data_IF_063855714359
#
_entry.id   IF_063855714359
#
_cell.length_a   1.000
_cell.length_b   1.000
_cell.length_c   1.000
_cell.angle_alpha   90.00
_cell.angle_beta   90.00
_cell.angle_gamma   90.00
#
_symmetry.space_group_name_H-M   'P 1'
#
loop_
_entity.id
_entity.type
_entity.pdbx_description
1 polymer ?
#
# COMPACT_ATOMS: atom_id res chain seq x y z
N UNK A 1 5.88 4.32 6.92
CA UNK A 1 6.36 2.89 7.83
C UNK A 1 6.31 2.92 9.12
N UNK A 2 5.61 1.94 9.85
CA UNK A 2 5.90 2.72 11.26
C UNK A 2 7.26 1.86 11.58
N UNK A 3 7.89 2.61 12.84
CA UNK A 3 8.71 2.73 13.93
C UNK A 3 8.27 1.68 15.52
N UNK A 4 9.24 0.65 15.32
CA UNK A 4 8.75 0.14 16.42
C UNK A 4 8.92 0.90 17.55
N UNK A 5 7.84 1.20 18.66
CA UNK A 5 7.40 2.14 19.73
C UNK A 5 7.31 3.53 19.14
N UNK A 6 7.22 3.84 18.16
CA UNK A 6 7.21 5.43 17.71
C UNK A 6 5.38 5.57 16.99
N UNK A 7 5.03 6.30 17.30
CA UNK A 7 3.57 6.78 17.50
C UNK A 7 3.30 7.00 15.56
N UNK A 8 4.81 7.88 15.63
CA UNK A 8 4.40 8.95 14.03
C UNK A 8 4.40 8.17 13.29
N UNK A 9 3.47 8.74 12.17
CA UNK A 9 3.84 8.29 11.19
C UNK A 9 4.55 9.43 9.87
N UNK A 10 5.88 7.75 9.40
CA UNK A 10 6.96 8.63 8.95
C UNK A 10 7.43 8.04 6.85
N UNK A 11 7.73 8.84 6.59
CA UNK A 11 7.92 8.40 5.06
C UNK A 11 9.90 9.03 4.74
N UNK A 12 10.79 8.40 6.11
CA UNK A 12 12.19 8.76 5.92
C UNK A 12 13.06 7.65 4.82
N UNK A 13 13.98 8.56 4.15
CA UNK A 13 15.01 8.13 3.33
C UNK A 13 15.91 6.81 4.13
N UNK A 14 15.73 7.20 5.23
CA UNK A 14 17.01 6.62 6.51
C UNK A 14 16.05 5.69 7.44
N UNK A 15 16.04 4.66 7.65
CA UNK A 15 15.17 4.44 8.86
C UNK A 15 15.61 4.93 10.62
N UNK A 16 17.55 4.60 9.90
CA UNK A 16 18.31 5.13 11.39
C UNK A 16 18.20 6.84 11.32
N UNK A 17 18.16 7.70 10.48
CA UNK A 17 18.10 8.83 11.11
C UNK A 17 16.39 9.15 11.05
N UNK A 18 15.12 8.43 11.23
CA UNK A 18 14.21 8.92 11.70
C UNK A 18 13.88 8.58 13.24
N UNK A 19 14.63 7.35 13.56
CA UNK A 19 15.38 6.86 14.75
C UNK A 19 16.43 8.13 15.52
N UNK A 20 17.16 8.52 15.03
CA UNK A 20 17.67 9.34 15.80
C UNK A 20 17.53 10.76 15.72
N UNK A 21 16.53 11.48 14.98
CA UNK A 21 16.10 12.39 14.87
C UNK A 21 14.55 12.60 14.82
N UNK A 22 13.91 11.90 15.74
CA UNK A 22 12.53 12.17 16.06
C UNK A 22 11.46 13.56 15.48
N UNK A 23 12.09 14.29 16.09
CA UNK A 23 11.46 15.56 16.01
C UNK A 23 11.88 16.48 14.92
N UNK A 24 12.52 15.89 14.06
CA UNK A 24 12.76 16.55 12.83
C UNK A 24 14.09 17.70 13.08
N UNK A 25 14.90 17.54 13.39
CA UNK A 25 16.06 19.01 13.51
C UNK A 25 15.71 19.10 11.41
N UNK A 26 15.33 20.22 11.08
CA UNK A 26 15.51 20.28 9.56
C UNK A 26 17.10 21.28 9.79
N UNK A 27 18.41 20.33 10.05
CA UNK A 27 19.34 20.34 9.99
C UNK A 27 19.38 20.53 8.50
N UNK A 28 19.47 22.09 8.59
CA UNK A 28 20.36 22.54 7.03
C UNK A 28 21.14 21.86 6.71
N UNK A 29 21.17 21.78 5.47
CA UNK A 29 22.80 21.00 4.70
C UNK A 29 23.00 19.85 4.99
N UNK A 30 22.11 19.04 6.04
CA UNK A 30 22.53 17.54 5.95
C UNK A 30 22.21 16.62 5.59
N UNK A 31 23.28 15.72 4.93
CA UNK A 31 23.44 14.75 4.27
C UNK A 31 23.64 13.47 4.78
N UNK A 32 22.47 12.38 4.98
CA UNK A 32 22.28 11.41 5.25
C UNK A 32 23.78 10.34 4.99
N UNK A 33 24.73 9.90 6.43
CA UNK A 33 26.43 9.42 5.77
C UNK A 33 25.97 7.59 6.06
N UNK A 34 24.92 7.33 6.69
CA UNK A 34 24.46 5.99 7.01
C UNK A 34 24.89 4.92 5.70
N UNK A 35 25.12 3.68 6.01
CA UNK A 35 24.95 2.97 5.17
C UNK A 35 23.95 2.45 4.58
N UNK A 36 23.80 1.78 3.21
CA UNK A 36 22.48 1.14 3.26
C UNK A 36 22.21 0.26 4.00
N UNK A 37 22.37 -0.86 4.52
CA UNK A 37 21.87 -1.77 5.94
C UNK A 37 21.64 -0.76 6.68
N UNK A 38 21.50 0.27 6.68
CA UNK A 38 21.55 1.22 8.23
C UNK A 38 20.24 1.97 7.63
N UNK A 39 20.56 2.60 6.64
CA UNK A 39 19.11 3.13 5.75
C UNK A 39 17.96 2.19 5.84
N UNK A 40 18.57 0.79 5.39
CA UNK A 40 16.97 0.10 4.59
C UNK A 40 16.25 -0.06 5.45
N UNK A 41 14.83 -1.00 5.63
CA UNK A 41 13.84 -1.17 6.18
C UNK A 41 14.02 -2.77 6.12
N UNK A 42 13.57 -3.18 7.56
CA UNK A 42 13.26 -4.87 7.57
C UNK A 42 11.48 -4.92 6.86
N UNK A 43 10.80 -5.36 6.39
CA UNK A 43 9.31 -5.13 6.14
C UNK A 43 9.14 -6.76 5.92
N UNK A 44 7.83 -7.26 6.15
CA UNK A 44 7.27 -8.41 5.11
C UNK A 44 6.04 -7.69 4.47
N UNK A 45 6.45 -7.63 2.93
CA UNK A 45 5.70 -7.20 2.22
C UNK A 45 5.22 -8.36 1.21
N UNK A 46 4.13 -7.89 0.70
CA UNK A 46 3.68 -8.47 -0.90
C UNK A 46 4.70 -8.39 -1.92
N UNK A 47 4.55 -9.60 -2.86
CA UNK A 47 5.24 -9.66 -4.02
C UNK A 47 4.88 -8.13 -5.07
N UNK A 48 3.50 -7.47 -5.01
CA UNK A 48 2.93 -6.25 -5.36
C UNK A 48 3.85 -5.19 -4.83
N UNK A 49 3.74 -4.91 -3.72
CA UNK A 49 4.17 -3.79 -3.00
C UNK A 49 5.91 -3.46 -3.57
N UNK A 50 6.39 -4.87 -3.11
CA UNK A 50 8.07 -5.25 -3.87
C UNK A 50 8.32 -4.30 -4.68
N UNK A 51 7.39 -4.96 -5.86
CA UNK A 51 8.10 -4.43 -7.17
C UNK A 51 7.44 -2.95 -7.69
N UNK A 52 6.93 -2.54 -6.89
CA UNK A 52 6.36 -0.81 -6.97
C UNK A 52 7.49 -1.09 -6.00
N UNK A 53 8.29 -0.87 -5.18
CA UNK A 53 8.99 -0.21 -4.71
C UNK A 53 10.37 -0.44 -5.32
N UNK A 54 10.83 -1.48 -6.43
CA UNK A 54 12.02 -1.50 -7.24
C UNK A 54 11.93 -0.34 -8.16
N UNK A 55 10.85 -0.64 -9.08
CA UNK A 55 10.01 0.63 -10.05
C UNK A 55 10.53 1.82 -9.66
N UNK A 56 10.79 2.40 -8.00
CA UNK A 56 10.50 3.69 -7.35
C UNK A 56 11.98 3.71 -7.30
N UNK A 57 13.01 2.55 -7.86
CA UNK A 57 14.51 2.43 -7.57
C UNK A 57 15.34 2.11 -6.21
N UNK A 58 14.10 1.33 -5.26
CA UNK A 58 14.66 1.00 -3.85
C UNK A 58 15.52 -0.35 -4.53
N UNK A 59 16.64 -0.81 -3.47
CA UNK A 59 17.29 -1.88 -3.62
C UNK A 59 16.50 -2.71 -2.91
N UNK A 60 16.96 -4.24 -2.80
CA UNK A 60 16.96 -4.89 -1.45
C UNK A 60 18.22 -5.68 -1.22
N UNK A 61 18.48 -4.90 0.14
CA UNK A 61 20.09 -5.34 0.80
C UNK A 61 19.97 -6.62 1.24
N UNK A 62 18.79 -7.39 1.91
CA UNK A 62 19.07 -8.68 2.09
C UNK A 62 17.26 -9.09 2.10
N UNK A 63 17.49 -10.51 2.01
CA UNK A 63 15.92 -11.34 2.05
C UNK A 63 16.06 -12.39 2.81
N UNK A 64 15.12 -12.18 3.57
CA UNK A 64 15.40 -13.29 5.06
C UNK A 64 14.48 -14.59 4.51
N UNK A 65 13.00 -14.43 4.29
CA UNK A 65 12.17 -15.57 4.00
C UNK A 65 11.64 -14.75 2.53
N UNK A 66 10.88 -15.99 1.68
CA UNK A 66 9.84 -15.80 0.04
C UNK A 66 8.93 -16.67 0.87
N UNK A 67 7.64 -16.67 1.03
CA UNK A 67 6.60 -17.03 0.75
C UNK A 67 5.97 -17.68 -0.63
N UNK A 68 6.63 -18.40 -1.08
CA UNK A 68 6.42 -18.79 -2.47
C UNK A 68 4.68 -19.31 -2.71
N UNK A 69 3.60 -19.14 -3.40
CA UNK A 69 2.68 -19.68 -3.55
C UNK A 69 2.59 -19.42 -5.53
N UNK A 70 2.65 -20.91 -5.70
CA UNK A 70 2.43 -21.40 -7.30
C UNK A 70 1.08 -21.48 -8.18
N UNK A 71 -0.08 -21.10 -6.95
CA UNK A 71 -1.32 -20.90 -7.56
C UNK A 71 -1.98 -19.26 -7.48
N UNK A 72 -2.62 -18.95 -7.80
CA UNK A 72 -3.33 -17.35 -7.48
C UNK A 72 -4.90 -17.79 -8.59
N UNK A 73 -5.70 -17.25 -7.81
CA UNK A 73 -6.93 -16.98 -8.52
C UNK A 73 -7.68 -15.65 -8.27
N UNK A 74 -8.29 -14.88 -9.42
CA UNK A 74 -9.10 -14.13 -9.21
C UNK A 74 -10.89 -14.12 -9.36
N UNK A 75 -10.97 -15.86 -8.81
CA UNK A 75 -11.96 -15.68 -8.89
C UNK A 75 -12.53 -16.05 -7.38
N UNK A 76 -11.78 -16.09 -6.27
CA UNK A 76 -11.83 -16.35 -4.98
C UNK A 76 -12.87 -15.21 -3.98
N UNK A 77 -12.37 -14.39 -4.49
CA UNK A 77 -13.11 -13.24 -3.85
C UNK A 77 -13.92 -12.48 -4.45
N UNK A 78 -14.70 -12.93 -5.94
CA UNK A 78 -14.55 -12.46 -7.12
C UNK A 78 -16.91 -12.11 -6.32
N UNK A 79 -17.03 -13.08 -5.97
CA UNK A 79 -18.77 -12.79 -5.56
C UNK A 79 -18.46 -12.31 -4.26
N UNK A 80 -17.85 -12.59 -3.68
CA UNK A 80 -18.57 -11.27 -2.37
C UNK A 80 -17.97 -9.63 -2.76
N UNK A 81 -16.77 -9.57 -3.33
CA UNK A 81 -16.62 -8.07 -3.53
C UNK A 81 -17.83 -7.42 -4.37
N UNK A 82 -18.21 -8.51 -5.63
CA UNK A 82 -19.55 -8.02 -6.21
C UNK A 82 -20.70 -7.79 -5.53
N UNK A 83 -21.16 -8.89 -4.19
CA UNK A 83 -22.79 -8.35 -3.29
C UNK A 83 -22.17 -7.27 -2.61
N UNK A 84 -20.51 -7.29 -2.23
CA UNK A 84 -20.84 -5.65 -1.05
C UNK A 84 -20.68 -4.43 -2.35
N UNK A 85 -20.02 -4.77 -2.97
CA UNK A 85 -20.08 -3.36 -3.93
C UNK A 85 -21.61 -3.11 -4.54
N UNK A 86 -22.22 -4.16 -4.86
CA UNK A 86 -23.20 -3.99 -5.10
C UNK A 86 -24.58 -2.93 -4.05
N UNK A 87 -24.60 -3.51 -3.10
CA UNK A 87 -25.06 -2.96 -1.72
C UNK A 87 -24.45 -1.51 -1.44
N UNK A 88 -22.84 -1.11 -1.68
CA UNK A 88 -22.50 0.14 -1.13
C UNK A 88 -23.08 0.92 -2.34
N UNK A 89 -23.10 0.67 -3.72
CA UNK A 89 -23.95 1.71 -4.89
C UNK A 89 -25.03 1.94 -4.95
N UNK A 90 -26.16 1.02 -3.98
CA UNK A 90 -27.17 0.97 -3.74
C UNK A 90 -27.44 2.20 -2.36
N UNK A 91 -26.78 2.02 -1.36
CA UNK A 91 -26.71 2.71 -0.20
C UNK A 91 -26.40 4.02 -0.99
N UNK A 92 -24.98 4.30 -1.45
CA UNK A 92 -24.33 5.68 -2.18
C UNK A 92 -25.29 6.24 -2.71
N UNK A 93 -26.02 5.96 -3.83
CA UNK A 93 -27.14 6.79 -4.67
C UNK A 93 -26.55 5.72 -6.09
N UNK A 94 -27.07 6.37 -7.27
CA UNK A 94 -26.81 6.42 -8.54
C UNK A 94 -26.31 7.53 -9.25
N UNK A 95 -25.86 7.84 -9.99
CA UNK A 95 -25.09 9.01 -10.52
C UNK A 95 -26.60 9.18 -11.70
N UNK A 96 -26.74 10.80 -11.64
CA UNK A 96 -27.62 11.43 -12.35
C UNK A 96 -27.68 10.84 -13.41
N UNK A 97 -26.86 10.49 -14.34
CA UNK A 97 -27.41 9.85 -15.87
C UNK A 97 -28.04 8.94 -15.49
N UNK A 98 -27.94 7.91 -15.02
CA UNK A 98 -28.21 6.48 -14.72
C UNK A 98 -29.48 6.63 -13.65
N UNK A 99 -29.81 7.19 -12.60
CA UNK A 99 -30.64 7.17 -11.85
C UNK A 99 -31.91 7.59 -11.91
N UNK A 100 -33.17 6.42 -11.56
CA UNK A 100 -34.15 6.01 -12.24
C UNK A 100 -34.23 5.08 -13.17
N UNK A 101 -33.41 4.39 -13.99
CA UNK A 101 -33.59 3.66 -15.23
C UNK A 101 -32.68 2.52 -14.69
N UNK A 102 -33.90 1.81 -14.31
CA UNK A 102 -33.45 0.55 -13.95
C UNK A 102 -32.70 -0.67 -14.71
N UNK A 103 -32.77 -0.52 -15.82
CA UNK A 103 -31.76 -1.41 -16.99
C UNK A 103 -30.23 -0.68 -16.94
N UNK A 104 -30.04 0.62 -16.87
CA UNK A 104 -28.93 1.34 -16.81
C UNK A 104 -28.18 0.68 -14.71
N UNK A 105 -28.93 0.84 -14.32
CA UNK A 105 -28.78 0.37 -12.91
C UNK A 105 -27.86 -0.89 -12.94
N UNK A 106 -29.16 -2.08 -12.86
CA UNK A 106 -29.10 -3.17 -13.19
C UNK A 106 -27.58 -3.71 -14.02
N UNK A 107 -27.32 -3.02 -14.79
CA UNK A 107 -26.02 -2.93 -15.93
C UNK A 107 -24.88 -2.52 -14.99
N UNK A 108 -24.98 -1.73 -14.17
CA UNK A 108 -23.82 -1.12 -13.20
C UNK A 108 -23.60 -1.57 -12.67
N UNK A 109 -24.44 -2.51 -11.62
CA UNK A 109 -23.77 -3.15 -10.45
C UNK A 109 -23.81 -4.51 -10.74
N UNK A 110 -23.83 -4.88 -12.19
CA UNK A 110 -23.22 -6.36 -12.62
C UNK A 110 -21.71 -6.43 -13.76
N UNK A 111 -21.82 -5.21 -13.20
CA UNK A 111 -19.86 -5.15 -14.23
C UNK A 111 -18.56 -5.04 -13.02
#
# INVERSE_FOLDING_TARGET
MKLENDARLLFPLCAKCAKMYPEGGVIENYRCTHKDNERGWVSTCTSIELNAALEEGYTVTKLFRVLDYNKSDSELFRPYISEFMAEKIHSSGFDSNIKNNTEAEDKFIKE
#
